data_IF_825065740117
#
_entry.id   IF_825065740117
#
_cell.length_a   1.000
_cell.length_b   1.000
_cell.length_c   1.000
_cell.angle_alpha   90.00
_cell.angle_beta   90.00
_cell.angle_gamma   90.00
#
_symmetry.space_group_name_H-M   'P 1'
#
loop_
_entity.id
_entity.type
_entity.pdbx_description
1 polymer ?
#
# COMPACT_ATOMS: atom_id res chain seq x y z
N UNK A 1 14.67 5.12 -13.24
CA UNK A 1 14.19 4.92 -11.80
C UNK A 1 13.90 6.40 -11.08
N UNK A 2 15.34 7.02 -11.34
CA UNK A 2 15.14 8.34 -10.52
C UNK A 2 13.80 8.66 -10.82
N UNK A 3 13.07 9.21 -12.08
CA UNK A 3 11.73 9.67 -12.47
C UNK A 3 10.25 9.00 -11.66
N UNK A 4 10.57 7.40 -11.49
CA UNK A 4 9.71 6.11 -11.31
C UNK A 4 9.46 6.63 -9.46
N UNK A 5 10.61 6.69 -8.92
CA UNK A 5 10.73 6.91 -7.66
C UNK A 5 10.15 8.47 -6.65
N UNK A 6 10.77 9.52 -7.51
CA UNK A 6 10.36 10.93 -7.50
C UNK A 6 8.09 10.69 -7.85
N UNK A 7 7.82 10.01 -8.75
CA UNK A 7 6.27 10.35 -9.40
C UNK A 7 5.32 8.71 -8.37
N UNK A 8 6.32 7.53 -7.80
CA UNK A 8 5.33 6.86 -6.63
C UNK A 8 5.55 6.93 -5.06
N UNK A 9 6.90 7.17 -5.04
CA UNK A 9 6.91 7.34 -3.37
C UNK A 9 7.02 8.62 -2.97
N UNK A 10 7.57 9.58 -3.60
CA UNK A 10 7.11 11.28 -3.06
C UNK A 10 5.32 11.42 -3.53
N UNK A 11 5.13 11.26 -4.69
CA UNK A 11 3.96 11.47 -5.14
C UNK A 11 2.87 10.95 -4.35
N UNK A 12 3.12 9.60 -4.74
CA UNK A 12 2.11 8.45 -4.17
C UNK A 12 2.00 8.31 -3.32
N UNK A 13 2.97 7.81 -2.27
CA UNK A 13 3.03 7.03 -1.27
C UNK A 13 3.13 8.01 0.08
N UNK A 14 4.14 9.30 -0.22
CA UNK A 14 4.41 9.88 0.96
C UNK A 14 3.36 11.02 0.73
N UNK A 15 2.27 11.51 0.17
CA UNK A 15 1.43 12.11 -0.01
C UNK A 15 0.01 11.30 0.70
N UNK A 16 -0.28 9.90 0.45
CA UNK A 16 -1.21 9.66 1.24
C UNK A 16 -1.07 9.51 2.48
N UNK A 17 0.48 9.39 3.19
CA UNK A 17 0.79 9.25 4.33
C UNK A 17 0.78 10.65 5.30
N UNK A 18 0.94 11.47 4.47
CA UNK A 18 0.97 12.92 4.91
C UNK A 18 -1.18 13.06 5.24
N UNK A 19 -1.72 12.68 4.58
CA UNK A 19 -3.35 12.40 4.88
C UNK A 19 -3.43 11.86 6.68
N UNK A 20 -3.30 10.61 6.57
CA UNK A 20 -3.22 9.70 6.88
C UNK A 20 -2.69 10.46 8.52
N UNK A 21 -1.22 10.91 8.79
CA UNK A 21 -1.07 11.53 9.65
C UNK A 21 -1.86 12.77 9.83
N UNK A 22 -2.47 13.79 8.99
CA UNK A 22 -3.19 14.84 9.48
C UNK A 22 -4.61 14.63 9.63
N UNK A 23 -5.14 13.77 9.93
CA UNK A 23 -6.77 13.10 9.85
C UNK A 23 -6.20 12.38 11.75
N UNK A 24 -4.84 11.75 11.66
CA UNK A 24 -5.15 11.08 12.73
C UNK A 24 -4.18 11.96 13.66
N UNK A 25 -4.81 12.01 15.00
CA UNK A 25 -4.23 12.84 16.41
C UNK A 25 -3.17 12.11 16.78
N UNK A 26 -1.90 12.10 16.53
CA UNK A 26 -0.68 10.65 16.81
C UNK A 26 0.11 11.71 17.96
N UNK A 27 -0.31 11.28 19.06
CA UNK A 27 0.65 11.93 20.08
C UNK A 27 1.82 10.97 20.00
N UNK A 28 3.02 11.72 19.42
CA UNK A 28 4.34 10.73 19.17
C UNK A 28 5.43 11.25 20.38
N UNK A 29 4.94 12.22 21.83
CA UNK A 29 5.91 11.88 22.58
C UNK A 29 5.19 10.90 24.14
N UNK A 30 4.37 9.94 23.37
CA UNK A 30 4.12 9.02 24.40
C UNK A 30 4.38 7.73 23.44
N UNK A 31 4.39 7.15 22.29
CA UNK A 31 5.34 6.79 21.70
C UNK A 31 7.35 7.01 21.45
N UNK A 32 7.67 7.58 22.08
CA UNK A 32 8.71 7.70 22.46
C UNK A 32 9.30 7.37 23.67
N UNK A 33 7.80 7.41 25.29
CA UNK A 33 8.13 6.81 26.19
C UNK A 33 9.31 5.73 26.08
N UNK A 34 10.36 5.07 26.77
CA UNK A 34 10.98 3.80 27.12
C UNK A 34 12.04 3.83 25.75
N UNK A 35 12.03 4.78 24.61
CA UNK A 35 12.49 4.21 23.65
C UNK A 35 14.44 4.25 23.75
N UNK A 36 14.32 5.36 24.95
CA UNK A 36 15.85 5.18 25.54
C UNK A 36 16.33 3.67 25.90
N UNK A 37 15.38 3.17 26.69
CA UNK A 37 15.46 2.01 27.62
C UNK A 37 16.57 0.66 26.55
N UNK A 38 16.04 0.89 25.56
CA UNK A 38 16.35 -0.22 24.40
C UNK A 38 17.58 0.54 23.19
N UNK A 39 17.88 1.29 23.64
CA UNK A 39 19.28 1.78 23.30
C UNK A 39 20.38 1.45 23.13
N UNK A 40 20.50 0.81 24.00
CA UNK A 40 21.88 -0.30 24.04
C UNK A 40 21.86 -1.50 23.32
N UNK A 41 20.93 -2.47 23.26
CA UNK A 41 20.18 -3.22 22.57
C UNK A 41 20.70 -2.99 21.13
N UNK A 42 19.55 -1.63 20.92
CA UNK A 42 19.49 -1.20 19.03
C UNK A 42 20.97 -1.10 18.82
N UNK A 43 21.91 0.00 19.54
CA UNK A 43 22.85 0.19 19.40
C UNK A 43 24.20 -1.26 18.91
N UNK A 44 23.77 -2.33 19.54
CA UNK A 44 24.38 -3.40 19.92
C UNK A 44 24.20 -4.39 18.06
N UNK A 45 23.05 -4.14 17.78
CA UNK A 45 22.26 -4.89 16.96
C UNK A 45 23.09 -3.54 15.75
N UNK A 46 22.84 -2.49 15.82
CA UNK A 46 23.16 -1.87 14.98
C UNK A 46 25.09 -2.24 14.41
N UNK A 47 25.85 -2.11 15.82
CA UNK A 47 27.14 -2.71 15.16
C UNK A 47 27.34 -3.42 14.59
N UNK A 48 26.57 -4.59 15.18
CA UNK A 48 26.79 -6.03 13.77
C UNK A 48 25.94 -5.91 12.70
N UNK A 49 25.93 -5.24 12.60
CA UNK A 49 24.68 -5.07 11.01
C UNK A 49 26.12 -4.11 10.15
N UNK A 50 26.26 -3.05 10.88
CA UNK A 50 27.81 -2.18 10.65
C UNK A 50 28.53 -2.89 10.07
N UNK A 51 29.46 -4.09 10.77
CA UNK A 51 30.43 -4.79 10.88
C UNK A 51 30.02 -5.88 9.32
N UNK A 52 28.99 -6.36 9.67
CA UNK A 52 28.27 -7.14 8.87
C UNK A 52 28.34 -6.45 7.36
N UNK A 53 28.18 -5.13 6.80
CA UNK A 53 28.10 -4.34 5.82
C UNK A 53 29.24 -4.27 5.62
N UNK A 54 30.31 -4.06 6.19
CA UNK A 54 31.97 -3.90 6.24
C UNK A 54 32.24 -5.02 5.43
N UNK A 55 32.29 -5.99 6.04
CA UNK A 55 32.77 -7.49 5.51
C UNK A 55 32.40 -7.37 4.29
N UNK A 56 30.96 -7.34 3.65
CA UNK A 56 30.60 -7.63 2.76
C UNK A 56 30.95 -6.82 1.60
N UNK A 57 31.23 -5.70 2.20
CA UNK A 57 32.03 -4.28 1.18
C UNK A 57 33.51 -4.56 1.06
N UNK A 58 33.88 -5.01 1.56
CA UNK A 58 35.34 -5.61 1.90
C UNK A 58 35.88 -7.30 0.98
N UNK A 59 34.77 -7.57 1.55
CA UNK A 59 35.16 -8.72 0.30
C UNK A 59 34.59 -8.50 -1.38
N UNK A 60 34.04 -7.59 -1.68
CA UNK A 60 33.72 -7.29 -2.81
C UNK A 60 35.03 -6.32 -3.49
N UNK A 61 35.62 -5.56 -2.87
CA UNK A 61 37.01 -5.11 -2.95
C UNK A 61 37.64 -6.36 -2.97
N UNK A 62 37.99 -7.31 -2.51
CA UNK A 62 38.99 -8.42 -2.38
C UNK A 62 39.05 -9.76 -3.99
N UNK A 63 37.87 -9.31 -3.80
CA UNK A 63 37.52 -10.07 -5.08
C UNK A 63 36.82 -10.04 -6.31
N UNK A 64 37.58 -9.14 -7.16
CA UNK A 64 37.25 -8.67 -8.38
C UNK A 64 36.41 -9.15 -9.31
N UNK A 65 36.41 -10.72 -9.38
CA UNK A 65 36.25 -11.76 -10.10
C UNK A 65 34.21 -11.88 -10.20
N UNK A 66 34.50 -11.65 -8.62
CA UNK A 66 32.65 -11.66 -8.44
C UNK A 66 31.77 -10.88 -9.15
N UNK A 67 32.38 -9.71 -9.06
CA UNK A 67 31.65 -7.89 -9.96
C UNK A 67 31.68 -8.02 -11.26
N UNK A 68 32.06 -9.02 -11.86
CA UNK A 68 32.09 -9.73 -13.67
C UNK A 68 30.83 -10.33 -14.01
N UNK A 69 30.35 -10.98 -13.33
CA UNK A 69 29.28 -12.12 -13.41
C UNK A 69 27.73 -11.37 -13.32
N UNK A 70 27.74 -10.25 -14.16
CA UNK A 70 26.39 -9.66 -14.17
C UNK A 70 25.74 -10.50 -14.85
N UNK A 71 24.57 -11.37 -14.84
CA UNK A 71 23.34 -12.16 -15.48
C UNK A 71 23.17 -11.53 -16.68
N UNK A 72 23.20 -10.27 -16.83
CA UNK A 72 22.33 -9.15 -17.80
C UNK A 72 23.44 -8.22 -17.53
N UNK A 73 24.26 -7.84 -18.70
CA UNK A 73 24.63 -6.16 -18.66
C UNK A 73 23.84 -5.26 -19.27
N UNK A 74 23.62 -3.97 -18.85
CA UNK A 74 22.97 -2.93 -19.63
C UNK A 74 23.36 -2.61 -20.65
N UNK A 75 22.69 -2.75 -21.74
CA UNK A 75 23.62 -1.94 -23.14
C UNK A 75 23.81 -0.47 -22.48
N UNK A 76 25.23 -0.08 -23.87
CA UNK A 76 25.14 1.31 -23.93
C UNK A 76 24.19 2.08 -24.09
N UNK A 77 23.92 3.20 -23.03
CA UNK A 77 22.65 4.39 -23.53
C UNK A 77 22.82 4.81 -24.89
N UNK A 78 23.88 4.64 -25.71
CA UNK A 78 23.83 4.82 -27.39
C UNK A 78 22.99 3.98 -27.96
N UNK A 79 23.16 2.72 -27.39
CA UNK A 79 22.59 1.71 -28.42
C UNK A 79 20.82 1.39 -27.93
N UNK A 80 20.65 1.51 -26.16
CA UNK A 80 19.20 1.16 -25.93
C UNK A 80 19.15 2.16 -24.62
N UNK A 81 17.80 2.86 -24.75
CA UNK A 81 17.50 3.42 -23.65
C UNK A 81 17.17 2.28 -22.49
N UNK A 82 17.08 3.45 -21.24
CA UNK A 82 17.27 2.52 -19.78
C UNK A 82 15.53 1.87 -19.87
N UNK A 83 14.91 2.91 -20.38
CA UNK A 83 13.47 2.26 -20.58
C UNK A 83 12.65 1.38 -21.10
N UNK A 84 13.68 1.64 -22.36
CA UNK A 84 13.22 0.30 -23.68
C UNK A 84 14.24 -1.22 -22.71
N UNK A 85 15.59 -1.15 -22.52
CA UNK A 85 16.25 -2.00 -22.07
C UNK A 85 15.31 -2.91 -20.13
N UNK A 86 14.88 -2.15 -20.05
CA UNK A 86 13.76 -2.53 -18.57
C UNK A 86 12.67 -3.00 -19.40
N UNK A 87 12.28 -2.57 -20.35
CA UNK A 87 11.08 -3.39 -20.58
C UNK A 87 11.51 -4.83 -21.36
N UNK A 88 12.47 -4.99 -22.14
CA UNK A 88 12.78 -6.01 -23.00
C UNK A 88 12.39 -7.00 -22.01
N UNK A 89 13.42 -6.78 -20.57
CA UNK A 89 13.48 -7.86 -19.86
C UNK A 89 11.99 -8.30 -19.04
N UNK A 90 11.11 -7.08 -18.10
CA UNK A 90 10.38 -7.51 -17.46
C UNK A 90 9.32 -7.95 -18.08
N UNK A 91 8.89 -8.01 -19.92
CA UNK A 91 7.93 -8.04 -20.60
C UNK A 91 8.78 -9.81 -21.54
N UNK A 92 9.89 -10.36 -21.44
CA UNK A 92 10.07 -11.22 -22.01
C UNK A 92 10.41 -12.01 -20.65
N UNK A 93 11.38 -12.09 -20.27
CA UNK A 93 12.19 -12.77 -18.79
C UNK A 93 11.20 -12.83 -17.70
N UNK A 94 10.34 -11.96 -17.32
CA UNK A 94 9.86 -11.78 -16.06
C UNK A 94 8.11 -11.35 -16.22
N UNK A 95 7.62 -11.65 -17.17
CA UNK A 95 6.14 -11.48 -18.10
C UNK A 95 5.50 -11.88 -16.60
N UNK A 96 5.53 -13.14 -16.05
CA UNK A 96 5.06 -14.13 -14.73
C UNK A 96 4.71 -13.09 -13.68
N UNK A 97 6.00 -12.35 -13.43
CA UNK A 97 6.16 -11.83 -12.12
C UNK A 97 5.36 -10.07 -12.40
N UNK A 98 5.41 -9.62 -13.70
CA UNK A 98 4.57 -8.26 -14.33
C UNK A 98 3.27 -8.75 -14.00
N UNK A 99 2.66 -10.10 -14.25
CA UNK A 99 1.54 -10.23 -14.22
C UNK A 99 0.70 -10.37 -12.23
N UNK A 100 2.19 -11.05 -11.81
CA UNK A 100 1.26 -11.46 -10.27
C UNK A 100 1.25 -10.30 -9.77
N UNK A 101 2.24 -8.74 -9.85
CA UNK A 101 2.54 -7.54 -9.57
C UNK A 101 1.16 -6.74 -10.32
N UNK A 102 0.44 -7.06 -11.10
CA UNK A 102 -0.85 -6.16 -11.72
C UNK A 102 -1.85 -7.30 -10.91
N UNK A 103 -2.11 -8.16 -10.35
CA UNK A 103 -2.84 -9.04 -9.67
C UNK A 103 -2.85 -8.22 -8.18
N UNK A 104 -1.78 -8.35 -8.03
CA UNK A 104 -1.47 -7.88 -6.31
C UNK A 104 -2.52 -6.38 -6.05
N UNK A 105 -1.85 -4.99 -7.33
CA UNK A 105 -2.60 -3.88 -6.94
C UNK A 105 -3.68 -3.82 -7.61
N UNK A 106 -4.39 -5.01 -8.59
CA UNK A 106 -5.92 -5.37 -8.44
C UNK A 106 -6.66 -5.58 -7.05
N UNK A 107 -5.94 -6.04 -6.29
CA UNK A 107 -6.43 -7.16 -4.88
C UNK A 107 -6.39 -5.71 -3.64
N UNK A 108 -4.98 -5.06 -4.15
CA UNK A 108 -4.90 -3.72 -3.29
C UNK A 108 -6.23 -2.53 -3.56
N UNK A 109 -6.45 -2.49 -4.63
CA UNK A 109 -7.52 -1.18 -5.03
C UNK A 109 -8.54 -1.62 -4.18
N UNK A 110 -9.62 -3.35 -4.34
CA UNK A 110 -10.37 -4.24 -3.95
C UNK A 110 -10.63 -4.13 -2.33
N UNK A 111 -9.14 -3.92 -2.14
CA UNK A 111 -9.26 -4.10 0.01
C UNK A 111 -9.44 -2.90 -0.17
N UNK A 112 -8.56 -1.56 -0.59
CA UNK A 112 -9.18 -0.44 -0.32
C UNK A 112 -10.40 0.15 -0.35
N UNK A 113 -11.08 -0.24 -1.10
CA UNK A 113 -12.51 0.51 -1.27
C UNK A 113 -13.14 -0.65 -0.65
N UNK A 114 -13.73 -2.02 -0.26
CA UNK A 114 -14.30 -2.81 0.64
C UNK A 114 -13.78 -2.28 2.37
N UNK A 115 -12.77 -1.81 2.58
CA UNK A 115 -12.70 -1.46 3.42
C UNK A 115 -12.87 -0.02 3.98
N UNK A 116 -13.08 1.01 3.10
CA UNK A 116 -13.53 2.11 2.93
C UNK A 116 -14.71 2.78 2.64
N UNK A 117 -15.80 1.45 2.25
CA UNK A 117 -16.91 1.23 2.12
C UNK A 117 -17.98 1.27 3.43
N UNK A 118 -18.57 2.57 4.10
CA UNK A 118 -19.14 2.81 4.50
C UNK A 118 -20.63 2.14 4.62
N UNK A 119 -21.52 1.37 4.83
CA UNK A 119 -22.65 0.82 4.93
C UNK A 119 -23.29 1.58 5.74
N UNK A 120 -24.89 2.26 5.52
CA UNK A 120 -25.40 3.34 6.14
C UNK A 120 -26.59 2.03 6.42
N UNK A 121 -27.09 1.22 8.02
CA UNK A 121 -27.61 0.52 7.80
C UNK A 121 -29.38 1.03 8.45
N UNK A 122 -29.24 2.58 8.90
CA UNK A 122 -30.13 3.03 9.33
C UNK A 122 -31.47 3.83 8.10
N UNK A 123 -30.74 3.53 7.39
CA UNK A 123 -32.07 4.49 5.47
C UNK A 123 -32.49 3.38 5.45
N UNK A 124 -33.94 3.85 5.37
CA UNK A 124 -35.01 3.34 5.05
C UNK A 124 -35.02 3.37 3.00
N UNK A 125 -34.39 1.90 2.28
CA UNK A 125 -34.47 1.92 1.10
C UNK A 125 -35.67 1.44 0.83
N UNK A 126 -36.29 1.44 -0.62
CA UNK A 126 -37.44 1.41 -1.61
C UNK A 126 -37.16 -0.01 -1.74
N UNK A 127 -38.29 -0.32 -1.82
CA UNK A 127 -38.43 -2.23 -2.52
C UNK A 127 -39.70 -1.77 -3.61
N UNK A 128 -39.08 -1.52 -4.57
CA UNK A 128 -39.71 -1.35 -5.63
C UNK A 128 -40.89 -2.82 -5.73
N UNK A 129 -40.37 -3.96 -6.31
CA UNK A 129 -41.73 -4.85 -6.01
C UNK A 129 -42.81 -4.97 -4.86
N UNK A 130 -42.14 -5.02 -3.72
CA UNK A 130 -43.14 -5.00 -2.76
C UNK A 130 -43.89 -3.29 -2.79
N UNK A 131 -44.01 -2.43 -2.97
CA UNK A 131 -44.74 -1.04 -3.38
C UNK A 131 -45.43 -1.40 -4.60
N UNK A 132 -45.04 -1.70 -5.88
CA UNK A 132 -46.10 -2.18 -6.74
C UNK A 132 -47.26 -2.93 -6.70
N UNK A 133 -46.69 -4.32 -5.73
CA UNK A 133 -47.37 -5.35 -5.50
C UNK A 133 -48.56 -4.74 -4.26
N UNK A 134 -48.63 -3.79 -3.86
CA UNK A 134 -49.23 -2.76 -2.87
C UNK A 134 -51.06 -3.58 -2.86
N UNK A 135 -51.40 -4.07 -2.74
CA UNK A 135 -53.07 -3.88 -2.34
C UNK A 135 -53.95 -3.01 -1.26
N UNK A 136 -54.94 -2.61 -1.73
CA UNK A 136 -55.56 -1.31 -0.52
C UNK A 136 -55.97 -2.23 0.92
N UNK A 137 -55.70 -3.39 1.03
CA UNK A 137 -55.76 -3.97 2.48
C UNK A 137 -54.17 -3.67 2.99
N UNK A 138 -52.83 -4.01 2.57
CA UNK A 138 -51.71 -3.54 2.80
C UNK A 138 -51.18 -1.92 2.68
N UNK A 139 -52.19 -1.07 2.31
CA UNK A 139 -52.18 0.52 2.13
C UNK A 139 -51.77 1.24 3.14
N UNK A 140 -52.47 0.89 4.24
CA UNK A 140 -52.30 1.60 5.20
C UNK A 140 -52.14 0.76 7.18
N UNK A 141 -51.09 1.47 7.65
CA UNK A 141 -50.63 0.52 8.78
C UNK A 141 -50.98 1.81 9.88
N UNK A 142 -51.91 1.49 10.36
CA UNK A 142 -52.28 2.61 12.04
C UNK A 142 -51.14 2.19 12.50
N UNK A 143 -50.40 2.88 12.66
CA UNK A 143 -49.15 2.57 14.17
C UNK A 143 -49.51 3.41 14.84
N UNK A 144 -49.46 3.51 16.39
CA UNK A 144 -49.96 3.81 17.21
C UNK A 144 -48.25 4.23 18.19
N UNK A 145 -47.26 5.35 18.07
CA UNK A 145 -46.55 5.82 18.35
C UNK A 145 -46.70 6.31 19.45
N UNK A 146 -45.50 6.66 20.36
CA UNK A 146 -45.35 7.19 21.65
C UNK A 146 -45.16 8.65 21.30
N UNK A 147 -45.35 9.48 22.48
CA UNK A 147 -45.43 10.47 22.45
C UNK A 147 -43.81 11.15 22.29
N UNK A 148 -42.91 11.87 21.36
CA UNK A 148 -41.62 12.11 21.46
C UNK A 148 -41.18 10.92 20.70
N UNK A 149 -41.52 10.17 20.21
CA UNK A 149 -40.94 9.34 19.46
C UNK A 149 -41.15 9.26 17.75
N UNK A 150 -40.90 10.08 16.69
CA UNK A 150 -40.46 9.72 15.51
C UNK A 150 -40.80 8.58 14.91
N UNK A 151 -41.18 8.35 13.61
CA UNK A 151 -41.55 7.18 12.53
C UNK A 151 -39.69 6.66 12.16
#
# INVERSE_FOLDING_TARGET
>A
LAMILLVVYVGAVAVLFLFVVMMLDIDFAELRAGALDYAPVGALIGVILAIELLVVAGGWAMSPEIAKTASMPIPPISERTNTAALGDVLYTNYVYFFQIAGLVLLVAMIGAIVLTLRHKPHIKRQNIPQQVARTPATAVEVVKVKPGQGI
#
